data_IF_757634244443
#
_entry.id   IF_757634244443
#
_cell.length_a   1.000
_cell.length_b   1.000
_cell.length_c   1.000
_cell.angle_alpha   90.00
_cell.angle_beta   90.00
_cell.angle_gamma   90.00
#
_symmetry.space_group_name_H-M   'P 1'
#
loop_
_entity.id
_entity.type
_entity.pdbx_description
1 polymer ?
#
# COMPACT_ATOMS: atom_id res chain seq x y z
N UNK A 1 -34.58 5.16 -5.68
CA UNK A 1 -35.86 3.92 -5.97
C UNK A 1 -35.36 3.00 -6.31
N UNK A 2 -34.05 2.38 -6.51
CA UNK A 2 -33.36 1.08 -7.29
C UNK A 2 -32.95 0.31 -5.67
N UNK A 3 -32.36 1.25 -4.56
CA UNK A 3 -32.14 0.19 -3.35
C UNK A 3 -30.37 -0.47 -3.62
N UNK A 4 -29.73 -0.01 -4.60
CA UNK A 4 -28.56 -0.61 -5.35
C UNK A 4 -27.60 0.47 -4.91
N UNK A 5 -26.41 -0.52 -4.36
CA UNK A 5 -24.93 0.26 -4.30
C UNK A 5 -24.42 0.66 -5.71
N UNK A 6 -24.37 2.04 -5.48
CA UNK A 6 -23.81 2.31 -7.94
C UNK A 6 -22.39 1.74 -7.91
N UNK A 7 -21.36 1.35 -6.95
CA UNK A 7 -19.82 0.69 -7.12
C UNK A 7 -20.21 -0.75 -6.90
N UNK A 8 -21.04 -1.32 -6.13
CA UNK A 8 -21.33 -2.86 -6.87
C UNK A 8 -21.68 -2.85 -7.95
N UNK A 9 -23.17 -2.20 -8.76
CA UNK A 9 -23.33 -2.24 -10.01
C UNK A 9 -22.52 -1.93 -10.91
N UNK A 10 -21.45 -0.81 -10.27
CA UNK A 10 -20.67 -0.30 -11.96
C UNK A 10 -19.25 -1.95 -11.87
N UNK A 11 -18.90 -2.84 -10.57
CA UNK A 11 -18.53 -3.63 -10.51
C UNK A 11 -19.08 -5.07 -11.30
N UNK A 12 -20.12 -5.34 -11.10
CA UNK A 12 -20.86 -5.93 -11.78
C UNK A 12 -21.51 -6.07 -13.25
N UNK A 13 -21.97 -5.03 -13.61
CA UNK A 13 -21.34 -4.57 -15.03
C UNK A 13 -19.90 -4.58 -16.29
N UNK A 14 -18.81 -4.10 -15.11
CA UNK A 14 -17.85 -4.22 -15.83
C UNK A 14 -17.24 -5.87 -16.32
N UNK A 15 -18.24 -7.15 -15.36
CA UNK A 15 -17.70 -8.13 -15.67
C UNK A 15 -18.01 -8.77 -17.47
N UNK A 16 -18.83 -7.49 -17.74
CA UNK A 16 -19.69 -7.89 -19.45
C UNK A 16 -19.27 -6.98 -20.73
N UNK A 17 -18.46 -6.46 -19.69
CA UNK A 17 -17.67 -5.67 -21.24
C UNK A 17 -16.24 -5.85 -21.60
N UNK A 18 -15.88 -5.40 -22.58
CA UNK A 18 -14.56 -5.15 -23.22
C UNK A 18 -13.42 -4.82 -22.96
N UNK A 19 -13.85 -3.42 -22.61
CA UNK A 19 -12.51 -2.44 -21.83
C UNK A 19 -12.94 -1.71 -20.24
N UNK A 20 -12.20 -1.94 -19.23
CA UNK A 20 -12.55 -1.11 -18.52
C UNK A 20 -11.62 0.01 -18.25
N UNK A 21 -11.69 1.41 -18.13
CA UNK A 21 -11.23 2.73 -17.69
C UNK A 21 -11.10 2.87 -16.26
N UNK A 22 -10.11 2.90 -15.37
CA UNK A 22 -10.13 2.78 -13.66
C UNK A 22 -8.71 3.39 -13.50
N UNK A 23 -8.82 3.98 -11.94
CA UNK A 23 -7.61 3.95 -11.33
C UNK A 23 -6.43 2.90 -11.35
N UNK A 24 -5.13 3.58 -11.31
CA UNK A 24 -4.21 2.55 -10.60
C UNK A 24 -4.50 1.37 -9.50
N UNK A 25 -5.23 1.91 -8.46
CA UNK A 25 -4.97 1.37 -7.26
C UNK A 25 -6.23 0.06 -7.83
N UNK A 26 -7.34 -0.02 -8.73
CA UNK A 26 -7.84 -0.85 -8.83
C UNK A 26 -6.99 -2.17 -9.61
N UNK A 27 -5.69 -1.96 -10.09
CA UNK A 27 -4.93 -3.07 -10.38
C UNK A 27 -3.88 -3.41 -9.20
N UNK A 28 -3.32 -2.48 -8.94
CA UNK A 28 -1.88 -2.42 -8.30
C UNK A 28 -2.03 -2.22 -7.16
N UNK A 29 -2.89 -1.44 -6.19
CA UNK A 29 -2.92 -1.69 -5.04
C UNK A 29 -3.24 -2.39 -4.42
N UNK A 30 -2.84 -3.58 -3.20
CA UNK A 30 -2.87 -4.67 -2.70
C UNK A 30 -3.66 -4.69 -1.36
N UNK A 31 -4.56 -3.75 -1.17
CA UNK A 31 -6.02 -3.31 -0.43
C UNK A 31 -7.09 -3.01 -1.39
N UNK A 32 -6.94 -2.16 -2.18
CA UNK A 32 -8.24 -1.80 -2.82
C UNK A 32 -8.35 -2.42 -4.60
N UNK A 33 -7.35 -3.71 -5.02
CA UNK A 33 -7.41 -4.52 -6.55
C UNK A 33 -8.47 -4.90 -6.06
N UNK A 34 -9.16 -5.29 -7.85
CA UNK A 34 -10.75 -5.58 -7.86
C UNK A 34 -9.99 -7.20 -7.90
N UNK A 35 -10.56 -8.26 -6.86
CA UNK A 35 -10.25 -9.57 -6.59
C UNK A 35 -11.10 -10.38 -7.46
N UNK A 36 -12.53 -9.74 -8.06
CA UNK A 36 -12.72 -10.58 -9.25
C UNK A 36 -12.76 -10.42 -10.49
N UNK A 37 -11.46 -9.89 -11.07
CA UNK A 37 -10.49 -9.87 -12.02
C UNK A 37 -9.02 -10.67 -11.93
N UNK A 38 -8.53 -10.51 -10.89
CA UNK A 38 -7.26 -11.03 -10.38
C UNK A 38 -6.69 -11.50 -8.74
N UNK A 39 -7.84 -12.38 -8.79
CA UNK A 39 -7.87 -14.01 -8.42
C UNK A 39 -6.80 -14.78 -8.71
N UNK A 40 -6.32 -15.70 -7.19
CA UNK A 40 -5.67 -16.34 -7.67
C UNK A 40 -6.27 -17.25 -8.87
N UNK A 41 -4.79 -17.99 -9.92
CA UNK A 41 -5.97 -19.12 -10.82
C UNK A 41 -6.81 -18.73 -11.94
N UNK A 42 -6.83 -17.27 -11.95
CA UNK A 42 -7.72 -16.79 -13.23
C UNK A 42 -6.39 -15.85 -14.09
N UNK A 43 -5.97 -16.79 -15.00
CA UNK A 43 -5.12 -15.92 -15.87
C UNK A 43 -5.71 -15.97 -17.28
N UNK A 44 -6.09 -14.18 -16.72
CA UNK A 44 -7.86 -13.23 -17.53
C UNK A 44 -6.51 -12.84 -18.75
N UNK A 45 -6.97 -12.77 -20.16
CA UNK A 45 -6.45 -12.22 -21.23
C UNK A 45 -6.20 -11.20 -21.50
N UNK A 46 -6.19 -10.20 -20.10
CA UNK A 46 -6.02 -8.98 -19.92
C UNK A 46 -4.97 -7.86 -20.85
N UNK A 47 -4.75 -6.67 -21.60
CA UNK A 47 -3.91 -5.92 -22.04
C UNK A 47 -4.00 -4.84 -21.20
N UNK A 48 -3.03 -4.27 -20.52
CA UNK A 48 -3.41 -3.33 -19.44
C UNK A 48 -2.79 -1.89 -20.79
N UNK A 49 -3.43 -0.91 -20.78
CA UNK A 49 -3.13 0.16 -21.43
C UNK A 49 -2.87 1.75 -20.00
N UNK A 50 -1.82 1.65 -19.69
CA UNK A 50 -1.38 2.33 -18.57
C UNK A 50 -0.62 3.87 -19.02
N UNK A 51 -1.71 4.78 -18.97
CA UNK A 51 -1.33 6.23 -18.89
C UNK A 51 -0.46 7.08 -17.73
N UNK A 52 0.10 8.11 -18.62
CA UNK A 52 0.29 8.73 -17.71
C UNK A 52 1.86 7.74 -16.17
N UNK A 53 2.29 6.86 -17.06
CA UNK A 53 2.74 5.92 -16.54
C UNK A 53 3.72 6.55 -15.23
N UNK A 54 4.79 7.65 -15.54
CA UNK A 54 5.71 8.68 -15.15
C UNK A 54 5.08 8.41 -13.67
N UNK A 55 4.15 8.86 -13.32
CA UNK A 55 3.46 8.74 -11.41
C UNK A 55 3.29 7.41 -10.50
N UNK A 56 2.80 6.39 -12.06
CA UNK A 56 3.03 4.63 -11.21
C UNK A 56 4.10 4.36 -10.39
N UNK A 57 5.41 5.07 -11.00
CA UNK A 57 6.25 4.23 -9.63
C UNK A 57 6.43 5.40 -8.15
N UNK A 58 6.03 6.55 -8.34
CA UNK A 58 5.92 7.22 -6.92
C UNK A 58 4.03 6.60 -6.43
N UNK A 59 3.01 6.12 -7.11
CA UNK A 59 1.62 5.96 -6.50
C UNK A 59 2.40 3.74 -6.43
N UNK A 60 3.29 3.79 -6.93
CA UNK A 60 4.09 1.90 -6.32
C UNK A 60 4.11 1.95 -4.96
N UNK A 61 5.75 3.14 -5.15
CA UNK A 61 6.07 3.56 -3.81
C UNK A 61 4.93 3.73 -2.58
N UNK A 62 4.13 4.30 -2.46
CA UNK A 62 3.05 4.47 -1.43
C UNK A 62 2.45 3.24 -1.46
N UNK A 63 1.44 2.31 -2.54
CA UNK A 63 0.68 1.01 -2.36
C UNK A 63 1.62 0.15 -2.02
N UNK A 64 3.17 0.13 -1.64
CA UNK A 64 3.94 -1.19 -1.31
C UNK A 64 4.63 -0.27 0.14
N UNK A 65 4.72 1.18 0.57
CA UNK A 65 5.03 0.73 1.68
C UNK A 65 3.76 0.96 2.85
N UNK A 66 4.63 0.99 4.08
CA UNK A 66 3.74 0.75 5.31
C UNK A 66 4.25 1.71 6.21
N UNK A 67 3.80 1.97 7.31
CA UNK A 67 4.10 2.71 8.49
C UNK A 67 3.17 2.76 9.84
N UNK A 68 3.83 2.68 11.10
CA UNK A 68 2.99 2.58 12.04
C UNK A 68 3.94 3.87 12.82
N UNK A 69 2.93 4.50 13.62
CA UNK A 69 3.22 6.12 14.99
C UNK A 69 2.97 5.15 15.93
N UNK A 70 4.13 5.66 16.86
CA UNK A 70 4.35 4.90 17.69
C UNK A 70 2.55 5.47 19.14
N UNK A 71 2.59 6.80 18.69
CA UNK A 71 1.88 7.90 19.06
C UNK A 71 -0.08 6.76 19.23
N UNK A 72 -0.16 6.06 18.21
CA UNK A 72 -1.44 5.74 18.26
C UNK A 72 -1.29 4.54 18.73
N UNK A 73 -0.09 3.72 19.56
CA UNK A 73 -0.58 2.79 20.13
C UNK A 73 -0.75 3.17 21.87
N UNK A 74 -0.35 4.14 22.21
CA UNK A 74 -0.71 4.70 23.30
C UNK A 74 -2.11 5.52 23.25
N UNK A 75 -2.60 5.90 22.02
CA UNK A 75 -4.06 6.32 22.21
C UNK A 75 -5.10 5.27 22.31
N UNK A 76 -4.94 4.53 21.34
CA UNK A 76 -5.71 3.00 21.30
C UNK A 76 -5.64 2.25 22.66
N UNK A 77 -4.36 2.52 23.14
CA UNK A 77 -4.10 1.82 24.66
C UNK A 77 -5.21 2.42 25.97
N UNK A 78 -5.40 3.77 25.34
CA UNK A 78 -5.79 4.62 26.28
C UNK A 78 -7.85 4.39 26.46
N UNK A 79 -8.24 4.03 25.19
CA UNK A 79 -9.30 3.56 25.23
C UNK A 79 -9.76 2.01 25.81
N UNK A 80 -8.90 1.06 25.15
CA UNK A 80 -8.91 0.12 25.22
C UNK A 80 -9.02 -0.63 27.01
N UNK A 81 -7.95 0.28 27.84
CA UNK A 81 -7.42 -0.29 28.91
C UNK A 81 -8.60 -1.13 30.13
N UNK A 82 -9.33 0.21 30.32
CA UNK A 82 -10.99 -0.28 31.18
C UNK A 82 -11.18 -1.64 30.68
N UNK A 83 -11.54 -2.29 29.27
CA UNK A 83 -12.95 -3.33 28.98
C UNK A 83 -11.20 -4.07 28.49
N UNK A 84 -10.54 -3.93 27.84
CA UNK A 84 -9.39 -5.30 27.27
C UNK A 84 -8.36 -4.53 27.88
N UNK A 85 -8.13 -5.55 29.06
CA UNK A 85 -6.82 -4.94 29.97
C UNK A 85 -5.29 -6.02 28.71
N UNK A 86 -5.79 -7.61 28.42
CA UNK A 86 -4.88 -7.75 27.59
C UNK A 86 -4.59 -7.37 26.29
N UNK A 87 -5.66 -6.67 26.11
CA UNK A 87 -5.02 -6.14 24.58
C UNK A 87 -4.40 -5.08 25.11
N UNK A 88 -4.62 -3.89 25.84
CA UNK A 88 -3.65 -3.18 26.50
C UNK A 88 -2.98 -3.16 26.95
N UNK A 89 -1.89 -4.74 27.29
CA UNK A 89 -0.64 -5.32 27.37
C UNK A 89 0.06 -5.15 26.65
N UNK A 90 -0.10 -5.87 25.33
CA UNK A 90 -0.03 -6.55 24.04
C UNK A 90 0.17 -4.96 23.23
N UNK A 91 -0.33 -4.00 23.39
CA UNK A 91 0.07 -2.32 23.27
C UNK A 91 0.97 -1.71 23.78
N UNK A 92 1.25 -1.59 24.96
CA UNK A 92 2.27 -1.74 25.50
C UNK A 92 3.46 -2.11 25.51
N UNK A 93 3.56 -3.73 24.91
CA UNK A 93 4.80 -4.34 24.85
C UNK A 93 5.31 -3.68 23.06
N UNK A 94 4.53 -3.10 22.42
CA UNK A 94 4.84 -2.55 20.84
C UNK A 94 5.07 -1.09 21.11
N UNK A 95 4.75 -0.88 22.41
CA UNK A 95 5.16 1.05 22.60
C UNK A 95 6.33 0.82 23.23
N UNK A 96 6.76 0.22 24.21
CA UNK A 96 8.08 0.07 24.52
C UNK A 96 8.92 -0.36 23.75
N UNK A 97 8.99 -1.47 22.34
CA UNK A 97 9.95 -1.83 21.88
C UNK A 97 10.08 -0.38 21.02
N UNK A 98 9.03 0.40 20.61
CA UNK A 98 9.19 1.78 19.74
C UNK A 98 9.32 2.45 20.72
N UNK A 99 9.56 2.80 21.79
CA UNK A 99 10.28 3.74 22.48
C UNK A 99 12.07 2.89 22.29
N UNK A 100 11.79 2.27 22.61
CA UNK A 100 13.59 2.19 23.08
C UNK A 100 14.30 2.39 21.19
N UNK A 101 13.69 2.44 20.38
CA UNK A 101 13.69 2.61 19.10
C UNK A 101 13.99 4.20 19.07
N UNK A 102 12.78 4.47 19.40
CA UNK A 102 13.17 6.19 19.34
C UNK A 102 14.16 6.63 20.47
N UNK A 103 14.67 5.85 21.55
CA UNK A 103 15.90 6.23 22.12
C UNK A 103 17.18 7.26 21.58
N UNK A 104 17.16 5.42 20.26
CA UNK A 104 18.36 5.79 19.65
C UNK A 104 18.19 6.27 18.15
N UNK A 105 17.25 6.92 18.54
CA UNK A 105 17.16 7.43 16.47
C UNK A 105 17.17 8.90 17.07
N UNK A 106 18.35 9.67 16.45
CA UNK A 106 18.39 11.39 16.35
C UNK A 106 17.34 12.34 15.45
N UNK A 107 17.53 11.79 14.14
CA UNK A 107 16.54 12.15 13.27
C UNK A 107 15.99 10.90 12.41
N UNK A 108 16.78 10.01 12.16
CA UNK A 108 16.42 9.01 11.47
C UNK A 108 17.23 7.67 11.74
N UNK A 109 16.80 6.41 11.35
CA UNK A 109 17.60 5.33 12.03
C UNK A 109 17.38 4.19 11.13
N UNK A 110 17.99 3.49 10.13
CA UNK A 110 18.08 2.52 9.67
C UNK A 110 18.11 1.60 10.26
N UNK A 111 17.22 0.28 10.06
CA UNK A 111 17.14 -1.35 10.72
C UNK A 111 17.14 -2.36 10.14
N UNK A 112 18.30 -3.33 10.53
CA UNK A 112 18.46 -3.81 9.66
C UNK A 112 17.30 -5.48 9.98
N UNK A 113 16.53 -5.67 11.54
CA UNK A 113 16.12 -6.40 11.68
C UNK A 113 14.69 -6.03 12.69
N UNK A 114 13.55 -6.01 12.26
CA UNK A 114 12.29 -6.06 13.30
C UNK A 114 11.47 -7.15 13.65
N UNK A 115 11.99 -8.20 13.46
CA UNK A 115 11.04 -9.47 13.62
C UNK A 115 10.72 -9.34 15.24
N UNK A 116 11.56 -9.13 16.09
CA UNK A 116 10.76 -8.96 17.65
C UNK A 116 9.82 -7.82 17.66
N UNK A 117 9.69 -6.99 16.72
CA UNK A 117 8.14 -6.12 16.52
C UNK A 117 7.49 -6.38 16.16
N UNK A 118 7.92 -7.18 15.00
CA UNK A 118 6.30 -8.08 14.06
C UNK A 118 6.29 -9.15 14.34
N UNK A 119 6.70 -9.88 15.50
CA UNK A 119 6.54 -10.77 16.58
C UNK A 119 5.15 -10.28 17.70
N UNK A 120 5.38 -9.27 17.94
CA UNK A 120 4.28 -8.29 18.70
C UNK A 120 2.85 -7.58 18.73
N UNK A 121 3.18 -7.37 17.20
CA UNK A 121 2.61 -6.57 15.96
C UNK A 121 1.33 -7.49 16.27
N UNK A 122 1.67 -9.22 15.89
CA UNK A 122 0.78 -10.22 15.10
C UNK A 122 0.15 -10.60 16.36
N UNK A 123 0.36 -10.55 18.00
CA UNK A 123 -0.12 -10.80 19.09
C UNK A 123 -1.25 -9.30 19.43
N UNK A 124 -1.09 -8.40 18.74
CA UNK A 124 -1.88 -7.02 18.78
C UNK A 124 -3.37 -7.34 17.82
N UNK A 125 -2.74 -7.45 17.16
CA UNK A 125 -3.44 -8.13 15.68
C UNK A 125 -4.71 -8.79 16.27
N UNK A 126 -4.14 -10.19 16.46
CA UNK A 126 -5.28 -11.06 17.48
C UNK A 126 -5.76 -10.52 18.05
N UNK A 127 -5.20 -9.52 19.51
CA UNK A 127 -6.13 -9.15 20.87
C UNK A 127 -7.14 -8.13 19.83
N UNK A 128 -6.75 -7.42 18.58
CA UNK A 128 -8.03 -6.42 18.54
C UNK A 128 -8.77 -7.30 17.50
N UNK A 129 -8.50 -8.25 17.20
CA UNK A 129 -9.79 -9.09 16.39
C UNK A 129 -11.01 -9.80 17.31
N UNK A 130 -10.47 -9.80 18.56
CA UNK A 130 -11.22 -9.90 19.72
C UNK A 130 -11.98 -8.84 19.92
N UNK A 131 -11.26 -8.43 20.51
CA UNK A 131 -12.09 -6.56 21.04
C UNK A 131 -13.21 -5.93 20.17
N UNK A 132 -12.70 -6.02 18.47
CA UNK A 132 -13.82 -5.97 17.85
C UNK A 132 -15.50 -6.48 17.59
N UNK A 133 -15.08 -7.94 17.69
CA UNK A 133 -16.11 -8.50 18.07
C UNK A 133 -17.13 -8.39 19.41
N UNK A 134 -16.29 -7.95 19.89
CA UNK A 134 -17.58 -7.48 21.69
C UNK A 134 -17.61 -6.05 21.84
N UNK A 135 -16.95 -4.79 21.22
CA UNK A 135 -17.53 -3.59 21.52
C UNK A 135 -18.16 -3.18 21.08
N UNK A 136 -18.78 -2.37 21.80
CA UNK A 136 -20.27 -1.86 21.29
C UNK A 136 -20.08 -0.35 21.64
N UNK A 137 -18.87 0.25 21.78
CA UNK A 137 -19.06 1.80 21.82
C UNK A 137 -18.87 2.18 20.10
N UNK A 138 -19.82 2.81 19.38
CA UNK A 138 -19.11 3.00 17.65
C UNK A 138 -18.30 3.62 17.65
N UNK A 139 -17.85 4.90 18.60
CA UNK A 139 -16.78 5.44 18.39
C UNK A 139 -15.36 5.13 18.65
N UNK A 140 -15.37 4.69 19.71
CA UNK A 140 -14.25 3.30 20.09
C UNK A 140 -13.87 2.44 19.26
N UNK A 141 -14.85 1.95 18.74
CA UNK A 141 -14.71 0.57 17.34
C UNK A 141 -14.50 1.72 16.05
N UNK A 142 -14.59 2.29 16.20
CA UNK A 142 -13.83 2.98 14.30
C UNK A 142 -13.13 3.35 14.37
N UNK A 143 -12.50 3.83 15.77
CA UNK A 143 -10.62 4.21 15.91
C UNK A 143 -9.99 3.08 15.92
N UNK A 144 -10.51 1.88 16.96
CA UNK A 144 -10.00 0.47 16.76
C UNK A 144 -9.42 -0.19 15.79
N UNK A 145 -10.90 0.05 14.84
CA UNK A 145 -10.86 -0.64 13.63
C UNK A 145 -9.99 0.35 12.81
N UNK A 146 -9.41 1.71 12.58
CA UNK A 146 -8.84 2.11 11.60
C UNK A 146 -7.03 1.94 11.97
N UNK A 147 -7.10 1.74 13.59
CA UNK A 147 -5.65 1.25 13.93
C UNK A 147 -5.61 -0.33 13.28
N UNK A 148 -6.45 -1.04 13.33
CA UNK A 148 -6.41 -2.90 12.86
C UNK A 148 -5.81 -2.64 11.61
N UNK A 149 -6.38 -1.72 10.61
CA UNK A 149 -6.12 -1.74 9.09
C UNK A 149 -4.75 -1.11 9.07
N UNK A 150 -4.37 -0.31 9.81
CA UNK A 150 -2.60 -0.06 9.70
C UNK A 150 -2.05 -0.88 9.83
N UNK A 151 -2.13 -1.99 11.13
CA UNK A 151 -1.67 -2.93 11.71
C UNK A 151 -1.26 -3.84 10.62
N UNK A 152 -2.36 -4.05 10.08
CA UNK A 152 -2.61 -5.33 8.94
C UNK A 152 -2.11 -5.29 7.79
N UNK A 153 -2.25 -3.49 7.19
CA UNK A 153 -1.43 -3.48 6.60
C UNK A 153 0.71 -3.32 6.59
N UNK A 154 0.46 -2.68 7.46
CA UNK A 154 2.04 -3.16 8.18
C UNK A 154 2.33 -4.37 7.88
N UNK A 155 1.80 -5.24 8.36
CA UNK A 155 1.85 -6.89 8.53
C UNK A 155 1.65 -7.35 6.75
N UNK A 156 0.96 -7.35 6.46
CA UNK A 156 1.31 -8.07 4.64
C UNK A 156 2.61 -7.02 4.02
N UNK A 157 2.92 -5.67 4.15
CA UNK A 157 4.25 -5.15 3.58
C UNK A 157 5.29 -5.80 4.23
N UNK A 158 5.31 -5.97 5.43
CA UNK A 158 6.54 -6.50 6.58
C UNK A 158 6.96 -8.25 6.20
N UNK A 159 5.44 -9.35 5.34
CA UNK A 159 5.65 -10.58 5.08
C UNK A 159 6.73 -10.49 3.65
N UNK A 160 6.38 -9.59 3.14
CA UNK A 160 6.68 -9.29 2.14
C UNK A 160 7.98 -8.45 1.37
N UNK A 161 8.80 -8.21 2.47
CA UNK A 161 10.16 -7.53 2.32
C UNK A 161 10.92 -8.01 1.77
N UNK A 162 12.12 -7.24 0.92
CA UNK A 162 13.12 -7.88 0.10
C UNK A 162 14.13 -6.88 -0.29
N UNK A 163 15.14 -6.90 -0.86
CA UNK A 163 16.31 -6.13 -0.88
C UNK A 163 15.37 -4.78 -1.44
N UNK A 164 13.95 -4.44 -2.19
CA UNK A 164 13.96 -3.76 -2.33
C UNK A 164 12.95 -2.62 -1.50
N UNK A 165 13.13 -3.36 -0.62
CA UNK A 165 13.10 -1.89 0.87
C UNK A 165 13.67 -1.90 1.90
N UNK A 166 13.54 -0.66 2.42
CA UNK A 166 14.09 0.09 3.52
C UNK A 166 13.56 0.13 4.81
N UNK A 167 13.79 -0.52 5.86
CA UNK A 167 13.14 -0.58 7.04
C UNK A 167 13.65 0.95 7.99
N UNK A 168 12.68 1.69 8.23
CA UNK A 168 13.84 2.58 9.12
C UNK A 168 12.76 3.36 9.79
N UNK A 169 13.32 3.89 10.68
CA UNK A 169 12.48 5.09 11.86
C UNK A 169 12.62 6.51 11.40
N UNK A 170 11.81 7.29 12.04
CA UNK A 170 12.25 8.90 11.48
C UNK A 170 11.24 9.39 12.62
N UNK A 171 10.94 11.01 13.14
CA UNK A 171 10.53 11.51 13.00
C UNK A 171 10.17 12.89 12.20
N UNK A 172 8.49 12.33 12.57
CA UNK A 172 7.96 13.12 11.55
C UNK A 172 7.77 14.94 11.89
N UNK A 173 7.92 15.76 10.88
CA UNK A 173 7.57 17.24 11.31
C UNK A 173 6.35 17.67 12.36
N UNK A 174 5.33 16.99 12.39
CA UNK A 174 4.80 16.88 13.71
C UNK A 174 4.99 16.58 15.17
N UNK A 175 6.79 16.14 15.11
CA UNK A 175 6.90 15.18 16.10
C UNK A 175 7.11 13.88 16.53
N UNK A 176 6.06 13.48 16.06
CA UNK A 176 5.34 11.69 15.90
C UNK A 176 6.70 11.22 15.62
N UNK A 177 6.62 10.06 16.17
CA UNK A 177 7.97 8.64 15.93
C UNK A 177 7.57 7.71 15.13
N UNK A 178 7.58 7.26 13.85
CA UNK A 178 6.96 6.83 12.94
C UNK A 178 8.29 5.47 12.59
N UNK A 179 7.71 4.02 12.54
CA UNK A 179 8.14 3.09 11.86
C UNK A 179 7.99 2.60 10.65
N UNK A 180 8.47 2.59 9.69
CA UNK A 180 8.13 2.52 8.18
C UNK A 180 9.44 1.72 7.54
N UNK A 181 8.31 0.62 6.17
CA UNK A 181 8.91 -0.26 5.80
C UNK A 181 8.65 0.96 4.69
N UNK A 182 9.62 1.42 3.93
CA UNK A 182 9.54 1.84 2.65
C UNK A 182 10.30 0.86 1.19
N UNK A 183 9.11 1.29 0.20
CA UNK A 183 9.41 0.79 -0.76
C UNK A 183 10.29 1.24 -1.90
N UNK A 184 11.74 1.58 -2.04
CA UNK A 184 12.56 2.33 -3.05
C UNK A 184 12.05 1.87 -4.15
N UNK A 185 12.32 0.65 -4.71
CA UNK A 185 11.49 -0.18 -6.42
C UNK A 185 10.44 -1.03 -6.26
N UNK A 186 9.41 -0.13 -7.05
CA UNK A 186 8.33 -1.16 -6.96
C UNK A 186 8.09 -2.00 -7.52
N UNK A 187 9.19 -2.34 -9.35
CA UNK A 187 8.92 -2.83 -10.09
C UNK A 187 8.52 -4.39 -9.37
N UNK A 188 9.32 -5.38 -8.97
CA UNK A 188 8.97 -6.65 -8.17
C UNK A 188 7.44 -6.38 -8.04
N UNK A 189 6.50 -5.85 -7.21
CA UNK A 189 5.45 -5.54 -6.86
C UNK A 189 4.56 -5.54 -7.93
N UNK A 190 4.82 -4.01 -8.88
CA UNK A 190 3.86 -4.03 -10.15
C UNK A 190 4.03 -5.16 -11.39
N UNK A 191 4.94 -5.97 -11.77
CA UNK A 191 5.10 -6.97 -12.12
C UNK A 191 4.11 -8.06 -11.88
N UNK A 192 3.92 -8.79 -10.84
CA UNK A 192 3.32 -9.68 -9.85
C UNK A 192 1.84 -9.02 -10.07
N UNK A 193 1.57 -8.20 -10.48
CA UNK A 193 0.23 -7.60 -11.19
C UNK A 193 -0.01 -7.44 -12.57
N UNK A 194 1.02 -7.22 -13.22
CA UNK A 194 0.95 -7.34 -14.35
C UNK A 194 1.21 -8.47 -15.06
N UNK A 195 1.46 -9.67 -14.38
CA UNK A 195 1.68 -11.39 -14.84
C UNK A 195 0.84 -11.91 -14.71
N UNK A 196 -0.56 -11.20 -14.41
CA UNK A 196 -2.10 -11.53 -14.16
C UNK A 196 -2.57 -11.34 -15.96
N UNK A 197 -1.89 -10.32 -16.72
CA UNK A 197 -2.38 -10.25 -18.03
C UNK A 197 -1.51 -10.50 -19.02
N UNK A 198 -1.90 -10.58 -19.98
CA UNK A 198 -0.59 -11.28 -21.33
C UNK A 198 -0.28 -10.16 -21.64
N UNK A 199 -0.10 -8.93 -21.06
CA UNK A 199 0.65 -7.77 -22.19
C UNK A 199 0.08 -6.32 -21.30
N UNK A 200 1.29 -5.41 -21.33
CA UNK A 200 1.40 -4.13 -20.67
C UNK A 200 1.55 -3.31 -21.80
N UNK A 201 1.23 -1.95 -21.89
CA UNK A 201 1.55 -1.24 -22.54
C UNK A 201 1.84 0.15 -21.62
N UNK A 202 2.70 0.92 -21.37
CA UNK A 202 3.63 2.29 -20.52
C UNK A 202 3.44 3.30 -21.07
N UNK A 203 2.68 4.23 -21.17
CA UNK A 203 2.76 5.41 -21.90
C UNK A 203 2.89 6.80 -20.92
N UNK A 204 3.38 7.53 -21.77
CA UNK A 204 3.13 9.27 -20.98
C UNK A 204 4.54 10.34 -21.66
N UNK A 205 4.15 11.45 -21.91
CA UNK A 205 4.84 12.64 -22.60
C UNK A 205 5.76 12.61 -21.49
N UNK A 206 6.25 12.35 -19.99
CA UNK A 206 6.77 12.07 -19.90
C UNK A 206 8.25 11.34 -19.08
N UNK A 207 7.96 10.16 -19.79
CA UNK A 207 8.70 9.04 -19.15
C UNK A 207 10.46 9.31 -20.12
N UNK A 208 10.91 10.36 -19.29
CA UNK A 208 12.55 10.47 -19.82
C UNK A 208 13.15 10.86 -18.15
N UNK A 209 14.06 9.98 -17.87
CA UNK A 209 15.06 8.91 -18.78
C UNK A 209 14.73 7.85 -18.97
N UNK A 210 14.41 6.88 -20.13
CA UNK A 210 13.69 5.65 -20.51
C UNK A 210 14.36 4.61 -19.49
N UNK A 211 15.37 4.73 -19.53
CA UNK A 211 16.24 3.41 -18.13
C UNK A 211 15.79 3.84 -16.84
N UNK A 212 15.75 4.82 -16.71
CA UNK A 212 15.02 5.05 -14.84
C UNK A 212 13.40 4.05 -14.82
N UNK A 213 12.55 4.46 -15.74
CA UNK A 213 11.14 4.16 -15.95
C UNK A 213 11.06 2.62 -15.86
N UNK A 214 12.00 2.22 -16.89
CA UNK A 214 12.13 0.83 -17.37
C UNK A 214 12.33 -0.35 -16.03
N UNK A 215 13.55 0.38 -15.38
CA UNK A 215 13.91 -0.41 -14.07
C UNK A 215 12.97 -0.33 -12.68
N UNK A 216 11.96 0.90 -12.68
CA UNK A 216 10.98 0.52 -11.49
C UNK A 216 9.45 0.19 -11.94
N UNK A 217 9.17 0.29 -13.17
CA UNK A 217 8.00 0.00 -13.70
C UNK A 217 7.64 -1.51 -14.18
N UNK A 218 9.03 -2.57 -14.36
CA UNK A 218 8.50 -3.80 -14.58
C UNK A 218 10.37 -4.65 -14.24
N UNK A 219 10.25 -5.85 -13.62
CA UNK A 219 11.40 -6.15 -13.70
C UNK A 219 11.79 -7.05 -15.39
N UNK A 220 10.95 -7.15 -15.88
CA UNK A 220 11.24 -8.14 -17.47
C UNK A 220 12.41 -7.10 -18.12
N UNK A 221 12.86 -8.28 -18.50
CA UNK A 221 14.50 -8.09 -19.34
C UNK A 221 14.23 -7.75 -20.80
N UNK A 222 13.00 -8.08 -21.63
CA UNK A 222 13.01 -7.74 -22.73
C UNK A 222 11.92 -6.63 -23.14
N UNK A 223 11.91 -5.80 -21.79
CA UNK A 223 11.14 -4.62 -22.74
C UNK A 223 11.76 -3.85 -23.64
N UNK A 224 10.79 -3.31 -24.62
CA UNK A 224 11.61 -1.82 -25.21
C UNK A 224 10.71 -0.96 -24.96
N UNK A 225 11.39 0.07 -25.73
CA UNK A 225 10.95 1.24 -25.87
C UNK A 225 10.87 2.01 -27.04
N UNK A 226 9.67 3.11 -27.24
CA UNK A 226 9.63 3.47 -28.34
C UNK A 226 9.42 4.57 -28.17
N UNK A 227 10.09 5.59 -28.52
CA UNK A 227 10.14 7.14 -28.91
C UNK A 227 8.82 7.52 -30.04
N UNK A 228 7.88 8.11 -29.82
CA UNK A 228 6.75 8.60 -30.87
C UNK A 228 6.96 10.23 -30.52
N UNK A 229 7.17 11.11 -31.66
CA UNK A 229 6.74 12.51 -32.02
C UNK A 229 5.58 12.99 -31.96
N UNK A 230 5.01 13.83 -31.20
CA UNK A 230 4.00 14.65 -31.67
C UNK A 230 3.46 14.66 -33.21
N UNK A 231 2.23 14.51 -33.17
CA UNK A 231 1.62 14.50 -34.36
C UNK A 231 0.98 15.79 -34.62
N UNK A 232 0.72 16.85 -33.59
CA UNK A 232 0.57 17.97 -33.74
C UNK A 232 1.49 19.08 -33.86
N UNK A 233 1.25 19.76 -35.30
CA UNK A 233 1.57 20.71 -35.38
C UNK A 233 1.73 22.24 -34.71
N UNK A 234 2.85 22.29 -34.02
CA UNK A 234 3.33 22.88 -33.57
C UNK A 234 3.36 24.62 -33.51
N UNK A 235 3.46 24.53 -34.63
CA UNK A 235 3.28 26.04 -35.42
C UNK A 235 1.61 26.45 -35.21
N UNK A 236 1.03 25.96 -35.47
CA UNK A 236 -0.46 25.66 -35.47
C UNK A 236 -0.78 26.63 -33.61
N UNK A 237 0.01 26.57 -32.66
CA UNK A 237 -0.63 26.98 -31.64
C UNK A 237 -1.36 28.01 -31.93
N UNK A 238 -2.68 28.27 -31.36
CA UNK A 238 -2.98 29.83 -31.09
C UNK A 238 -2.35 29.89 -29.29
N UNK A 239 -1.51 30.99 -29.42
CA UNK A 239 -1.02 31.85 -28.15
C UNK A 239 -2.27 32.73 -27.47
#
# INVERSE_FOLDING_TARGET
>A
KHKVCPFEMALDVSTWVDGVICDYNYVFDPDARLRRFFAEGGAGGYLFLIDEAHNLVERGRQMYSAELCKEDFLAVKKLVKGEAPRFAKRLEACNKILLAMKKECENYKVLDNISHFGIQLMNVLSETDRYLEECVDKEVRETVLDFYFQVRSFLNIYDGLDENYVVYTEYQENGRFVLKLFCVNPAANLQKCLDKGNSAVFFSATLLPIQYYKRLLSTEKDNYAVYIDSSFDTKKRLL
#
